data_IF_353633946378
#
_entry.id   IF_353633946378
#
_cell.length_a   1.000
_cell.length_b   1.000
_cell.length_c   1.000
_cell.angle_alpha   90.00
_cell.angle_beta   90.00
_cell.angle_gamma   90.00
#
_symmetry.space_group_name_H-M   'P 1'
#
loop_
_entity.id
_entity.type
_entity.pdbx_description
1 polymer ?
#
# COMPACT_ATOMS: atom_id res chain seq x y z
N UNK A 1 -3.10 13.02 2.98
CA UNK A 1 -4.52 13.27 2.35
C UNK A 1 -3.81 12.76 1.04
N UNK A 2 -4.96 11.43 0.78
CA UNK A 2 -3.98 10.40 -0.22
C UNK A 2 -4.19 11.10 -1.40
N UNK A 3 -5.67 11.87 -1.82
CA UNK A 3 -5.81 12.38 -2.83
C UNK A 3 -4.58 13.50 -3.44
N UNK A 4 -4.06 14.05 -3.01
CA UNK A 4 -3.34 15.18 -2.89
C UNK A 4 -1.96 14.73 -2.83
N UNK A 5 -1.32 13.37 -2.27
CA UNK A 5 -0.11 13.47 -1.95
C UNK A 5 -0.32 11.58 -2.99
N UNK A 6 -1.03 10.99 -2.82
CA UNK A 6 -0.47 9.82 -4.08
C UNK A 6 -1.69 9.58 -5.18
N UNK A 7 -2.58 10.57 -5.36
CA UNK A 7 -2.84 10.75 -7.19
C UNK A 7 -1.74 11.21 -7.94
N UNK A 8 -0.72 12.14 -7.60
CA UNK A 8 0.64 12.36 -8.64
C UNK A 8 1.63 10.90 -8.29
N UNK A 9 1.49 10.23 -7.36
CA UNK A 9 2.19 9.27 -7.34
C UNK A 9 1.37 7.98 -8.17
N UNK A 10 0.57 7.92 -8.68
CA UNK A 10 -0.54 6.68 -8.77
C UNK A 10 0.13 7.21 -10.55
N UNK A 11 -0.19 8.26 -10.80
CA UNK A 11 -0.06 8.76 -12.39
C UNK A 11 1.99 8.26 -12.65
N UNK A 12 2.90 8.64 -11.86
CA UNK A 12 3.98 8.65 -11.88
C UNK A 12 4.19 6.84 -11.90
N UNK A 13 3.56 6.12 -11.56
CA UNK A 13 3.91 4.99 -11.28
C UNK A 13 3.35 3.93 -12.25
N UNK A 14 2.44 4.52 -12.61
CA UNK A 14 1.40 3.75 -13.96
C UNK A 14 2.61 3.71 -14.90
N UNK A 15 2.96 5.23 -15.44
CA UNK A 15 3.62 5.30 -16.81
C UNK A 15 5.40 4.87 -16.24
N UNK A 16 6.00 4.66 -14.97
CA UNK A 16 7.28 4.37 -14.79
C UNK A 16 7.42 2.70 -15.23
N UNK A 17 5.96 1.81 -14.81
CA UNK A 17 5.81 0.82 -14.87
C UNK A 17 5.58 0.08 -16.20
N UNK A 18 4.81 0.94 -17.15
CA UNK A 18 4.69 0.35 -18.11
C UNK A 18 5.99 0.77 -19.28
N UNK A 19 6.88 1.92 -18.82
CA UNK A 19 8.20 1.86 -19.20
C UNK A 19 8.64 0.49 -18.61
N UNK A 20 8.87 0.34 -17.42
CA UNK A 20 9.70 -0.82 -17.27
C UNK A 20 9.13 -2.28 -17.45
N UNK A 21 7.65 -2.65 -17.68
CA UNK A 21 7.82 -3.50 -18.36
C UNK A 21 8.37 -4.00 -19.55
N UNK A 22 8.62 -3.31 -20.21
CA UNK A 22 9.49 -3.11 -21.73
C UNK A 22 10.81 -4.04 -21.57
N UNK A 23 11.06 -3.81 -20.30
CA UNK A 23 12.72 -4.85 -19.87
C UNK A 23 12.13 -6.10 -18.93
N UNK A 24 12.34 -6.87 -19.39
CA UNK A 24 11.71 -8.41 -18.21
C UNK A 24 12.64 -8.81 -16.96
N UNK A 25 13.77 -8.30 -17.32
CA UNK A 25 14.97 -8.31 -15.98
C UNK A 25 14.50 -7.67 -14.94
N UNK A 26 13.82 -5.96 -15.56
CA UNK A 26 13.64 -4.94 -14.41
C UNK A 26 12.61 -5.12 -14.11
N UNK A 27 11.42 -5.83 -14.50
CA UNK A 27 10.03 -6.54 -14.22
C UNK A 27 10.21 -7.35 -13.43
N UNK A 28 11.53 -8.10 -13.78
CA UNK A 28 11.43 -9.10 -12.46
C UNK A 28 12.14 -8.84 -11.47
N UNK A 29 13.08 -7.54 -11.29
CA UNK A 29 13.25 -7.04 -10.06
C UNK A 29 12.87 -6.38 -9.13
N UNK A 30 11.24 -5.90 -10.08
CA UNK A 30 10.16 -4.97 -9.06
C UNK A 30 9.45 -5.81 -8.59
N UNK A 31 8.63 -7.04 -8.84
CA UNK A 31 8.17 -8.12 -8.52
C UNK A 31 8.44 -8.79 -7.37
N UNK A 32 9.94 -9.32 -7.63
CA UNK A 32 10.92 -9.65 -6.48
C UNK A 32 10.89 -9.02 -5.38
N UNK A 33 11.29 -7.25 -5.32
CA UNK A 33 11.53 -6.34 -4.31
C UNK A 33 10.15 -6.21 -3.97
N UNK A 34 9.36 -6.23 -4.78
CA UNK A 34 7.51 -6.07 -3.78
C UNK A 34 6.88 -7.18 -3.40
N UNK A 35 7.35 -8.34 -3.79
CA UNK A 35 6.80 -9.50 -3.10
C UNK A 35 7.85 -9.35 -1.46
N UNK A 36 8.69 -8.88 -1.62
CA UNK A 36 9.91 -8.98 -0.04
C UNK A 36 9.41 -8.11 0.86
N UNK A 37 9.08 -6.59 -0.06
CA UNK A 37 8.33 -5.81 0.70
C UNK A 37 6.93 -6.13 1.23
N UNK A 38 5.97 -6.85 0.69
CA UNK A 38 4.61 -7.30 1.18
C UNK A 38 5.13 -8.30 2.18
N UNK A 39 5.73 -9.16 1.92
CA UNK A 39 6.54 -9.94 3.39
C UNK A 39 6.67 -9.29 4.64
N UNK A 40 7.65 -8.24 4.37
CA UNK A 40 7.95 -7.92 5.58
C UNK A 40 6.89 -6.84 6.24
N UNK A 41 6.31 -6.46 5.39
CA UNK A 41 4.59 -5.51 5.83
C UNK A 41 3.89 -6.69 6.44
N UNK A 42 3.62 -7.55 5.97
CA UNK A 42 2.78 -8.68 6.50
C UNK A 42 3.26 -8.98 7.68
N UNK A 43 4.31 -9.17 7.60
CA UNK A 43 5.06 -9.99 8.92
C UNK A 43 5.04 -8.63 10.25
N UNK A 44 5.18 -7.36 9.95
CA UNK A 44 5.22 -6.70 10.36
C UNK A 44 3.73 -6.70 11.64
N UNK A 45 2.93 -6.57 10.49
CA UNK A 45 1.49 -6.32 11.38
C UNK A 45 1.23 -7.51 12.56
N UNK A 46 2.27 -8.29 13.21
CA UNK A 46 1.97 -9.24 14.11
C UNK A 46 2.83 -8.49 15.28
N UNK A 47 3.52 -7.84 15.33
CA UNK A 47 3.86 -7.16 16.36
C UNK A 47 3.63 -5.37 16.50
N UNK A 48 2.50 -5.66 16.06
CA UNK A 48 2.25 -4.10 16.33
C UNK A 48 1.33 -3.65 17.48
N UNK A 49 1.27 -2.67 17.67
CA UNK A 49 0.93 -2.55 19.74
C UNK A 49 -0.43 -1.04 19.21
N UNK A 50 -1.22 -1.39 19.63
CA UNK A 50 -2.08 0.00 20.09
C UNK A 50 -0.90 1.34 20.34
N UNK A 51 -1.92 2.32 19.57
CA UNK A 51 -0.95 3.44 19.66
C UNK A 51 -1.26 4.20 21.41
N UNK A 52 -0.16 4.41 22.12
CA UNK A 52 -0.34 5.28 22.97
C UNK A 52 -1.25 6.59 22.67
N UNK A 53 -2.59 6.87 23.59
CA UNK A 53 -3.30 7.85 23.62
C UNK A 53 -2.84 8.92 24.71
N UNK A 54 -1.76 10.05 24.49
CA UNK A 54 -1.42 10.86 26.00
C UNK A 54 -2.96 11.32 25.67
N UNK A 55 -3.51 11.54 26.73
CA UNK A 55 -4.85 12.69 26.63
C UNK A 55 -4.62 13.98 26.62
N UNK A 56 -3.44 13.86 27.34
CA UNK A 56 -2.76 15.65 27.94
C UNK A 56 -2.00 16.44 26.20
N UNK A 57 -1.79 15.51 25.22
CA UNK A 57 -1.37 16.08 23.94
C UNK A 57 -2.36 17.46 23.86
N UNK A 58 -1.67 18.94 23.51
CA UNK A 58 -2.58 19.83 22.94
C UNK A 58 -3.08 19.54 21.68
N UNK A 59 -4.75 20.03 21.39
CA UNK A 59 -5.45 19.93 19.75
C UNK A 59 -4.17 20.55 19.05
N UNK A 60 -3.95 19.17 17.86
CA UNK A 60 -3.34 19.37 16.47
C UNK A 60 -4.22 20.80 15.97
N UNK A 61 -2.89 21.52 15.94
CA UNK A 61 -2.97 22.71 14.67
C UNK A 61 -2.17 22.55 13.52
N UNK A 62 -2.97 22.67 12.33
CA UNK A 62 -2.20 22.31 11.02
C UNK A 62 -2.45 21.02 10.49
N UNK A 63 -3.74 19.94 11.05
CA UNK A 63 -3.90 18.77 10.93
C UNK A 63 -4.05 18.26 9.66
N UNK A 64 -4.27 19.26 8.68
CA UNK A 64 -4.63 18.68 7.11
C UNK A 64 -3.18 19.11 6.52
N UNK A 65 -2.37 19.78 6.74
CA UNK A 65 -1.05 19.90 6.02
C UNK A 65 0.21 18.77 6.51
N UNK A 66 -0.06 18.68 8.39
CA UNK A 66 0.97 17.76 8.76
C UNK A 66 0.56 16.35 8.23
N UNK A 67 -0.94 16.13 8.12
CA UNK A 67 -1.59 15.03 7.18
C UNK A 67 -1.30 14.57 5.80
N UNK A 68 -0.87 15.87 4.74
CA UNK A 68 -0.05 15.99 3.73
C UNK A 68 1.37 15.30 3.93
N UNK A 69 1.97 16.41 4.64
CA UNK A 69 3.58 16.08 4.73
C UNK A 69 4.07 14.87 5.39
N UNK A 70 3.36 14.46 6.54
CA UNK A 70 3.41 12.59 6.85
C UNK A 70 2.82 11.85 5.64
N UNK A 71 2.08 11.92 5.09
CA UNK A 71 2.27 10.90 3.67
C UNK A 71 3.01 10.74 3.15
N UNK A 72 3.90 12.45 2.30
CA UNK A 72 4.57 12.84 1.12
C UNK A 72 5.95 12.06 2.28
N UNK A 73 6.27 12.37 3.02
CA UNK A 73 7.30 11.81 4.25
C UNK A 73 7.43 10.11 4.25
N UNK A 74 6.44 9.64 3.68
CA UNK A 74 6.57 8.00 4.13
C UNK A 74 6.88 7.08 3.03
N UNK A 75 8.12 6.99 3.49
CA UNK A 75 8.52 5.97 2.14
C UNK A 75 7.86 4.43 2.15
N UNK A 76 7.05 4.20 2.88
CA UNK A 76 5.99 3.21 2.37
C UNK A 76 5.27 3.40 1.16
N UNK A 77 4.55 4.79 1.06
CA UNK A 77 3.67 5.16 -0.23
C UNK A 77 4.35 4.92 -1.58
N UNK A 78 5.91 5.53 -1.41
CA UNK A 78 6.59 5.25 -2.59
C UNK A 78 6.89 3.45 -3.23
N UNK A 79 7.47 3.10 -2.20
CA UNK A 79 7.75 1.78 -2.49
C UNK A 79 6.38 0.91 -2.87
N UNK A 80 4.87 1.11 -2.29
CA UNK A 80 3.95 0.41 -2.91
C UNK A 80 3.55 1.09 -4.34
N UNK A 81 3.93 1.93 -4.76
CA UNK A 81 3.32 2.59 -5.71
C UNK A 81 4.10 2.26 -7.28
N UNK A 82 5.56 2.37 -6.30
CA UNK A 82 6.25 1.64 -7.73
C UNK A 82 6.74 0.40 -7.62
N UNK A 83 6.56 -0.96 -6.76
CA UNK A 83 6.58 -2.02 -6.82
C UNK A 83 5.58 -2.71 -6.75
N UNK A 84 4.31 -2.24 -6.74
CA UNK A 84 2.99 -2.92 -6.54
C UNK A 84 1.40 -2.24 -7.41
N UNK A 85 1.26 -1.07 -6.80
CA UNK A 85 0.22 -0.36 -7.48
C UNK A 85 0.41 0.16 -9.05
N UNK A 86 1.55 0.39 -9.55
CA UNK A 86 1.88 0.31 -10.73
C UNK A 86 2.05 0.07 -11.38
N UNK A 87 2.61 -1.42 -11.42
CA UNK A 87 2.96 -2.82 -12.01
C UNK A 87 1.46 -2.88 -12.22
N UNK A 88 0.91 -3.12 -11.39
CA UNK A 88 -0.81 -3.69 -11.11
C UNK A 88 -1.77 -3.06 -12.36
N UNK A 89 -1.64 -1.71 -11.78
CA UNK A 89 -2.53 -1.09 -12.69
C UNK A 89 -1.66 -1.41 -14.37
N UNK A 90 -0.50 -1.62 -14.37
CA UNK A 90 0.26 -1.36 -15.55
C UNK A 90 -0.41 -2.77 -16.76
N UNK A 91 -0.59 -3.90 -15.95
CA UNK A 91 -1.08 -5.28 -16.41
C UNK A 91 -2.00 -4.82 -17.04
N UNK A 92 -3.40 -4.22 -16.06
CA UNK A 92 -4.58 -4.23 -16.01
C UNK A 92 -4.88 -3.50 -17.57
N UNK A 93 -3.67 -2.41 -18.13
CA UNK A 93 -4.03 -1.11 -18.79
C UNK A 93 -4.24 -1.97 -20.36
N UNK A 94 -3.77 -3.28 -20.75
CA UNK A 94 -3.37 -4.24 -21.33
C UNK A 94 -4.87 -4.78 -22.08
N UNK A 95 -5.39 -5.52 -21.26
CA UNK A 95 -7.14 -5.84 -21.36
C UNK A 95 -8.36 -4.37 -21.06
N UNK A 96 -8.01 -3.35 -20.57
CA UNK A 96 -8.96 -2.74 -20.55
C UNK A 96 -8.47 -1.22 -20.22
N UNK A 97 -8.69 -0.05 -20.80
CA UNK A 97 -7.84 1.03 -20.83
C UNK A 97 -8.58 2.19 -19.82
N UNK A 98 -9.43 1.89 -19.40
CA UNK A 98 -9.99 2.16 -18.17
C UNK A 98 -10.04 1.36 -16.51
N UNK A 99 -9.11 0.58 -16.72
CA UNK A 99 -9.08 -0.26 -15.87
C UNK A 99 -8.13 0.39 -14.59
N UNK A 100 -7.05 0.77 -14.97
CA UNK A 100 -6.48 1.63 -14.19
C UNK A 100 -6.62 3.28 -13.47
N UNK A 101 -7.62 3.51 -14.26
CA UNK A 101 -8.52 5.21 -13.85
C UNK A 101 -9.29 4.30 -12.60
N UNK A 102 -10.15 3.00 -13.12
CA UNK A 102 -11.32 2.48 -12.17
C UNK A 102 -10.39 2.18 -10.65
N UNK A 103 -9.25 1.53 -11.34
CA UNK A 103 -8.73 0.92 -9.70
C UNK A 103 -8.00 2.43 -9.45
N UNK A 104 -7.47 3.18 -9.91
CA UNK A 104 -6.61 4.53 -9.09
C UNK A 104 -8.15 4.95 -7.95
N UNK A 105 -9.12 5.55 -8.68
CA UNK A 105 -10.30 6.01 -8.14
C UNK A 105 -10.79 5.01 -6.91
N UNK A 106 -11.02 4.21 -7.38
CA UNK A 106 -11.45 2.77 -6.13
C UNK A 106 -10.72 2.92 -4.95
N UNK A 107 -8.68 2.45 -5.13
CA UNK A 107 -8.06 2.97 -4.30
C UNK A 107 -8.23 3.85 -3.17
N UNK A 108 -8.28 5.53 -3.98
CA UNK A 108 -8.36 6.47 -3.32
C UNK A 108 -9.49 6.57 -2.34
N UNK A 109 -10.25 6.70 -3.05
CA UNK A 109 -11.79 6.69 -2.59
C UNK A 109 -11.60 5.25 -1.06
N UNK A 110 -11.53 4.48 -1.38
CA UNK A 110 -11.66 3.16 -0.12
C UNK A 110 -10.18 3.72 0.84
N UNK A 111 -9.30 4.21 0.70
CA UNK A 111 -8.17 4.45 1.51
C UNK A 111 -8.91 5.47 2.10
N UNK A 112 -9.31 6.94 1.62
CA UNK A 112 -9.75 7.98 2.54
C UNK A 112 -10.95 7.02 4.00
N UNK A 113 -12.01 6.42 2.93
CA UNK A 113 -13.06 5.77 4.47
C UNK A 113 -12.12 5.00 4.89
N UNK A 114 -11.40 4.19 4.66
CA UNK A 114 -10.83 3.81 5.75
C UNK A 114 -10.38 4.06 6.67
N UNK A 115 -9.31 5.05 6.55
CA UNK A 115 -8.92 5.96 7.55
C UNK A 115 -9.57 7.03 8.05
N UNK A 116 -10.82 7.71 7.41
CA UNK A 116 -12.10 8.20 8.28
C UNK A 116 -12.89 7.24 8.93
N UNK A 117 -13.00 5.99 8.67
CA UNK A 117 -13.71 5.08 9.22
C UNK A 117 -13.04 4.66 10.98
N UNK A 118 -11.45 4.09 11.00
CA UNK A 118 -10.70 3.78 11.76
C UNK A 118 -10.56 5.69 12.29
N UNK A 119 -10.38 6.51 12.07
CA UNK A 119 -10.37 7.77 12.96
C UNK A 119 -11.70 7.93 13.60
N UNK A 120 -12.34 7.61 12.71
CA UNK A 120 -14.05 7.92 13.98
C UNK A 120 -14.58 6.71 14.76
N UNK A 121 -13.77 5.48 14.40
CA UNK A 121 -14.74 4.67 15.34
C UNK A 121 -13.35 4.81 16.65
N UNK A 122 -11.76 5.14 16.73
CA UNK A 122 -11.16 5.29 17.43
C UNK A 122 -11.79 6.38 18.34
N UNK A 123 -12.58 7.53 17.97
CA UNK A 123 -13.18 8.77 18.54
C UNK A 123 -14.18 8.07 19.22
N UNK A 124 -14.85 7.46 18.56
CA UNK A 124 -16.18 7.07 19.42
C UNK A 124 -16.06 6.09 20.09
N UNK A 125 -15.48 5.27 20.10
CA UNK A 125 -14.74 4.36 21.36
C UNK A 125 -13.92 5.00 22.42
N UNK A 126 -13.58 6.40 22.85
CA UNK A 126 -13.35 7.50 23.32
C UNK A 126 -11.83 6.77 23.93
N UNK A 127 -11.26 6.37 22.42
CA UNK A 127 -9.75 5.55 22.73
C UNK A 127 -9.35 4.82 23.33
N UNK A 128 -10.30 4.07 23.62
CA UNK A 128 -10.16 2.74 24.12
C UNK A 128 -10.81 1.44 23.90
N UNK A 129 -9.82 1.55 22.41
CA UNK A 129 -9.49 0.28 21.88
C UNK A 129 -9.44 -1.16 22.44
N UNK A 130 -10.09 -2.09 22.39
CA UNK A 130 -9.44 -3.30 23.01
C UNK A 130 -8.18 -4.08 21.92
N UNK A 131 -7.31 -3.83 22.70
CA UNK A 131 -5.91 -4.83 21.96
C UNK A 131 -6.05 -5.92 21.42
N UNK A 132 -7.09 -6.83 21.70
CA UNK A 132 -7.48 -7.95 20.94
C UNK A 132 -7.63 -7.41 19.85
N UNK A 133 -9.15 -6.78 19.76
CA UNK A 133 -9.59 -6.43 17.87
C UNK A 133 -8.46 -5.62 17.79
N UNK A 134 -7.56 -4.44 18.16
CA UNK A 134 -6.56 -4.38 17.37
C UNK A 134 -5.67 -5.16 16.41
N UNK A 135 -4.79 -6.24 17.79
CA UNK A 135 -3.99 -7.26 16.61
C UNK A 135 -5.06 -8.14 15.90
N UNK A 136 -5.89 -8.29 16.50
CA UNK A 136 -6.63 -9.17 15.19
C UNK A 136 -7.09 -8.83 13.76
N UNK A 137 -6.97 -7.23 13.39
CA UNK A 137 -8.13 -6.74 12.49
C UNK A 137 -6.04 -6.21 12.15
N UNK A 138 -5.32 -6.60 12.37
CA UNK A 138 -3.71 -6.41 12.19
C UNK A 138 -3.37 -7.49 11.45
N UNK A 139 -3.56 -8.57 12.62
CA UNK A 139 -3.53 -9.75 11.96
C UNK A 139 -4.03 -9.96 10.96
N UNK A 140 -5.23 -9.87 10.30
CA UNK A 140 -5.60 -10.30 9.31
C UNK A 140 -5.53 -9.40 8.04
N UNK A 141 -4.76 -8.11 8.26
CA UNK A 141 -4.48 -7.31 7.54
C UNK A 141 -2.87 -7.92 7.07
N UNK A 142 -2.37 -8.58 8.12
CA UNK A 142 -0.82 -9.54 7.25
C UNK A 142 -0.74 -10.65 6.90
N UNK A 143 -1.89 -11.05 7.42
CA UNK A 143 -1.93 -12.36 6.28
C UNK A 143 -2.14 -12.54 4.91
N UNK A 144 -3.13 -11.30 5.07
CA UNK A 144 -3.52 -10.91 2.99
C UNK A 144 -2.53 -10.20 2.70
N UNK A 145 -1.55 -9.53 3.06
CA UNK A 145 -0.13 -9.07 2.70
C UNK A 145 0.97 -10.27 2.41
N UNK A 146 1.09 -11.41 3.45
CA UNK A 146 1.62 -12.35 2.75
C UNK A 146 0.82 -13.29 1.77
N UNK A 147 0.05 -13.16 1.69
CA UNK A 147 -0.99 -13.98 0.91
C UNK A 147 -0.77 -13.51 -0.87
N UNK A 148 -0.72 -12.07 -0.85
CA UNK A 148 -0.15 -11.24 -1.88
C UNK A 148 1.19 -11.07 -1.99
N UNK A 149 2.06 -11.08 -1.15
CA UNK A 149 3.67 -11.97 -1.56
C UNK A 149 3.62 -13.29 -1.85
N UNK A 150 3.47 -14.05 -1.68
CA UNK A 150 3.45 -15.70 -2.51
C UNK A 150 3.00 -15.28 -3.75
N UNK A 151 1.98 -14.79 -4.56
CA UNK A 151 1.18 -14.41 -5.52
C UNK A 151 2.41 -13.81 -6.64
N UNK A 152 3.16 -12.79 -5.96
CA UNK A 152 4.18 -11.80 -6.07
C UNK A 152 5.66 -12.98 -6.29
N UNK A 153 5.73 -14.09 -5.57
CA UNK A 153 6.68 -14.39 -6.01
C UNK A 153 6.43 -15.53 -6.99
N UNK A 154 5.30 -16.01 -6.98
CA UNK A 154 5.14 -16.92 -8.20
C UNK A 154 5.09 -16.40 -9.72
N UNK A 155 4.82 -15.10 -9.46
CA UNK A 155 4.83 -14.38 -11.00
C UNK A 155 6.20 -13.95 -10.94
N UNK A 156 6.85 -13.87 -10.10
CA UNK A 156 9.02 -13.48 -10.17
C UNK A 156 9.17 -14.83 -11.02
N UNK A 157 8.97 -15.89 -10.42
CA UNK A 157 9.19 -17.18 -10.83
C UNK A 157 8.94 -17.82 -12.02
N UNK A 158 8.20 -17.51 -12.77
CA UNK A 158 7.26 -17.63 -14.27
C UNK A 158 8.22 -16.08 -14.96
N UNK A 159 8.80 -15.29 -14.76
CA UNK A 159 9.59 -14.45 -15.40
C UNK A 159 10.84 -14.57 -15.34
N UNK A 160 11.23 -15.18 -14.16
CA UNK A 160 13.03 -16.17 -14.58
C UNK A 160 12.63 -17.06 -15.59
N UNK A 161 11.77 -17.65 -15.68
CA UNK A 161 11.96 -18.69 -17.31
C UNK A 161 12.00 -17.87 -18.30
N UNK A 162 10.61 -17.32 -18.24
CA UNK A 162 10.97 -16.20 -19.52
C UNK A 162 12.23 -15.63 -20.20
N UNK A 163 12.58 -15.24 -19.10
CA UNK A 163 14.48 -14.46 -19.27
C UNK A 163 15.55 -15.58 -19.56
N UNK A 164 14.93 -16.94 -19.42
CA UNK A 164 16.43 -18.10 -19.49
C UNK A 164 17.28 -17.96 -18.62
N UNK A 165 17.10 -17.76 -16.86
CA UNK A 165 17.33 -17.80 -15.94
C UNK A 165 17.78 -18.94 -15.23
N UNK A 166 16.59 -19.24 -15.47
CA UNK A 166 15.98 -21.17 -15.47
C UNK A 166 15.99 -21.80 -16.19
#
# INVERSE_FOLDING_TARGET
APIFTDGPLVIFSLFAAAWIATNPSALLVITLAGAIFLAQMGYECFGLEPPNMDEDAPPPTGSFLRGVITNLLNPNVYVFWFLIGGPLMASAADEEILAPIAYAITFLVTIMLTKAAIAYGIHRASGNISTIVYRRLLAICGIVMIAFSLYYAMQAYGLLQETGML
#
